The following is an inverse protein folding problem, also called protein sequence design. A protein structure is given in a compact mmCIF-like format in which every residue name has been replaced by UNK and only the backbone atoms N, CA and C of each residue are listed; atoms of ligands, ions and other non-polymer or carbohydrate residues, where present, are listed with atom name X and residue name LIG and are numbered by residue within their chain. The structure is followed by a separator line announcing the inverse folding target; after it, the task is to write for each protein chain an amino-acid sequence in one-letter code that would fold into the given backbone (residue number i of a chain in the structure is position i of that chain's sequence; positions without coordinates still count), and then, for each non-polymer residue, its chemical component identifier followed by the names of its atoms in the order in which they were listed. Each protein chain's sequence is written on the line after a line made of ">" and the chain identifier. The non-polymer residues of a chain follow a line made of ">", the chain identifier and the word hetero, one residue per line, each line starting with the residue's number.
data_IF_647877209815
#
_entry.id   IF_647877209815
#
_cell.length_a   1.000
_cell.length_b   1.000
_cell.length_c   1.000
_cell.angle_alpha   90.00
_cell.angle_beta   90.00
_cell.angle_gamma   90.00
#
_symmetry.space_group_name_H-M   'P 1'
#
loop_
_entity.id
_entity.type
_entity.pdbx_description
1 polymer ?
#
# COMPACT_ATOMS: atom_id res chain seq x y z
N UNK A 1 1.59 -22.85 -4.90
CA UNK A 1 3.15 -22.06 -4.99
C UNK A 1 3.31 -20.83 -4.79
N UNK A 2 3.84 -20.75 -3.45
CA UNK A 2 3.57 -19.18 -3.45
C UNK A 2 5.12 -18.54 -4.18
N UNK A 3 4.42 -17.40 -4.66
CA UNK A 3 5.37 -16.21 -5.64
C UNK A 3 6.31 -15.81 -4.90
N UNK A 4 7.49 -15.63 -5.37
CA UNK A 4 8.39 -14.84 -4.21
C UNK A 4 7.85 -13.48 -4.22
N UNK A 5 7.99 -13.05 -2.76
CA UNK A 5 7.52 -11.64 -2.64
C UNK A 5 8.45 -10.64 -3.35
N UNK A 6 9.46 -10.63 -3.35
CA UNK A 6 10.20 -10.07 -4.47
C UNK A 6 9.86 -10.04 -6.01
N UNK A 7 9.13 -11.12 -6.38
CA UNK A 7 8.40 -11.14 -7.64
C UNK A 7 7.57 -10.41 -7.42
N UNK A 8 6.52 -10.44 -6.54
CA UNK A 8 5.41 -9.31 -6.15
C UNK A 8 5.61 -7.72 -6.42
N UNK A 9 6.66 -7.69 -5.52
CA UNK A 9 6.94 -5.61 -5.67
C UNK A 9 7.65 -5.57 -6.89
N UNK A 10 8.55 -6.54 -7.57
CA UNK A 10 9.14 -5.78 -8.25
C UNK A 10 7.94 -6.07 -9.99
N UNK A 11 6.72 -6.60 -10.22
CA UNK A 11 5.91 -6.53 -10.72
C UNK A 11 5.08 -5.52 -10.89
N UNK A 12 4.73 -5.22 -9.32
CA UNK A 12 4.01 -3.91 -8.72
C UNK A 12 4.93 -2.79 -9.52
N UNK A 13 6.19 -2.25 -9.11
CA UNK A 13 7.06 -1.39 -9.68
C UNK A 13 6.91 -1.30 -11.09
N UNK A 14 7.19 -2.15 -12.06
CA UNK A 14 7.13 -2.27 -12.89
C UNK A 14 5.55 -2.11 -13.92
N UNK A 15 4.53 -2.30 -13.20
CA UNK A 15 3.61 -1.97 -13.45
C UNK A 15 3.04 -0.23 -13.60
N UNK A 16 3.24 0.02 -12.03
CA UNK A 16 2.75 1.53 -11.33
C UNK A 16 4.61 2.08 -11.52
N UNK A 17 5.23 1.77 -12.35
CA UNK A 17 6.80 2.95 -12.45
C UNK A 17 6.30 4.31 -12.30
N UNK A 18 5.59 4.59 -13.58
CA UNK A 18 4.96 6.04 -13.39
C UNK A 18 4.23 6.89 -13.09
N UNK A 19 4.10 6.09 -11.61
CA UNK A 19 2.58 6.44 -10.19
C UNK A 19 3.33 7.61 -9.80
N UNK A 20 2.46 8.64 -9.32
CA UNK A 20 3.00 9.37 -8.64
C UNK A 20 2.97 8.61 -6.94
N UNK A 21 4.37 8.31 -6.50
CA UNK A 21 4.27 7.52 -4.92
C UNK A 21 4.67 6.52 -5.09
N UNK A 22 4.53 5.84 -6.48
CA UNK A 22 5.08 4.60 -6.89
C UNK A 22 6.62 3.92 -5.56
N UNK A 23 7.07 4.39 -5.36
CA UNK A 23 8.24 4.25 -4.48
C UNK A 23 7.71 3.42 -2.96
N UNK A 24 6.51 4.91 -2.85
CA UNK A 24 6.39 4.54 -1.13
C UNK A 24 5.29 3.52 -0.97
N UNK A 25 4.43 3.23 -2.31
CA UNK A 25 3.12 2.16 -2.26
C UNK A 25 4.39 0.67 -2.71
N UNK A 26 5.40 0.55 -3.20
CA UNK A 26 6.30 -0.37 -3.15
C UNK A 26 6.78 -0.41 -1.74
N UNK A 27 6.81 0.48 -1.33
CA UNK A 27 7.63 0.41 -0.08
C UNK A 27 6.68 -0.31 0.73
N UNK A 28 5.80 0.00 0.85
CA UNK A 28 4.41 -0.04 1.95
C UNK A 28 4.07 -1.68 1.53
N UNK A 29 3.98 -1.92 0.26
CA UNK A 29 3.67 -3.66 -0.20
C UNK A 29 4.76 -4.15 0.32
N UNK A 30 5.93 -4.08 0.70
CA UNK A 30 7.21 -4.82 1.09
C UNK A 30 6.97 -4.99 2.58
N UNK A 31 6.46 -3.83 3.20
CA UNK A 31 6.26 -4.02 4.32
C UNK A 31 5.38 -5.09 4.90
N UNK A 32 3.98 -4.86 3.97
CA UNK A 32 2.85 -5.60 4.15
C UNK A 32 3.66 -7.38 4.30
N UNK A 33 4.01 -7.79 3.36
CA UNK A 33 4.53 -8.70 2.83
C UNK A 33 5.66 -9.96 3.83
N UNK A 34 6.53 -8.86 3.91
CA UNK A 34 7.35 -9.34 5.29
C UNK A 34 7.12 -8.90 6.62
N UNK A 35 5.84 -8.78 7.28
CA UNK A 35 5.56 -8.41 8.31
C UNK A 35 5.26 -9.96 9.01
N UNK A 36 5.32 -9.89 10.12
CA UNK A 36 5.16 -11.68 10.79
C UNK A 36 3.27 -11.38 11.68
N UNK A 37 3.62 -10.03 12.01
CA UNK A 37 2.40 -9.79 12.68
C UNK A 37 1.21 -10.18 12.20
N UNK A 38 1.09 -10.17 10.63
CA UNK A 38 -0.23 -9.68 9.79
C UNK A 38 -0.43 -11.34 9.26
N UNK A 39 -1.58 -11.53 9.56
CA UNK A 39 -2.40 -12.89 9.25
C UNK A 39 -2.14 -13.08 7.40
N UNK A 40 -2.87 -14.14 6.90
CA UNK A 40 -2.51 -14.13 5.52
C UNK A 40 -3.57 -13.07 5.10
N UNK A 41 -4.88 -12.78 5.57
CA UNK A 41 -6.22 -12.63 4.88
C UNK A 41 -5.98 -10.93 5.32
N UNK A 42 -5.35 -10.31 6.36
CA UNK A 42 -4.63 -8.67 6.56
C UNK A 42 -3.94 -8.79 5.27
N UNK A 43 -2.30 -9.41 5.21
CA UNK A 43 -1.77 -9.17 4.14
C UNK A 43 -2.24 -8.95 2.78
N UNK A 44 -3.11 -9.94 2.03
CA UNK A 44 -3.89 -9.92 1.34
C UNK A 44 -4.45 -9.04 1.17
N UNK A 45 -6.10 -8.46 2.20
CA UNK A 45 -6.63 -7.15 2.32
C UNK A 45 -5.87 -5.76 2.22
N UNK A 46 -4.32 -5.89 2.67
CA UNK A 46 -3.56 -4.33 2.89
C UNK A 46 -2.89 -4.58 1.23
N UNK A 47 -2.07 -5.65 0.75
CA UNK A 47 -1.94 -5.74 -0.48
C UNK A 47 -2.97 -5.16 -1.62
N UNK A 48 -3.95 -5.88 -1.56
CA UNK A 48 -5.67 -5.48 -2.40
C UNK A 48 -5.62 -3.95 -2.52
N UNK A 49 -5.79 -2.96 -1.13
CA UNK A 49 -5.59 -1.97 -0.66
C UNK A 49 -4.56 -1.20 -1.67
N UNK A 50 -3.44 -1.23 -1.55
CA UNK A 50 -2.02 -0.76 -1.82
C UNK A 50 -2.35 -0.76 -3.41
N UNK A 51 -2.78 -1.85 -3.88
CA UNK A 51 -2.64 -2.34 -5.65
C UNK A 51 -4.36 -1.21 -5.94
N UNK A 52 -5.19 -1.31 -5.28
CA UNK A 52 -6.22 -0.16 -5.54
C UNK A 52 -5.90 0.98 -5.39
N UNK A 53 -5.09 1.53 -4.74
CA UNK A 53 -4.44 3.28 -4.51
C UNK A 53 -3.68 3.24 -5.56
N UNK A 54 -2.67 2.38 -6.13
CA UNK A 54 -1.68 2.07 -7.40
C UNK A 54 -2.49 2.24 -8.92
N UNK A 55 -3.53 1.84 -8.45
CA UNK A 55 -4.46 1.70 -9.77
C UNK A 55 -5.19 3.25 -9.76
N UNK A 56 -6.02 3.40 -8.62
CA UNK A 56 -6.54 4.53 -8.72
C UNK A 56 -5.78 5.97 -9.13
N UNK A 57 -4.45 6.22 -8.79
CA UNK A 57 -3.55 6.97 -8.90
C UNK A 57 -3.22 7.69 -10.42
N UNK A 58 -3.15 5.66 -11.32
CA UNK A 58 -2.50 5.47 -12.03
C UNK A 58 -3.62 5.96 -12.88
N UNK A 59 -4.67 6.08 -12.62
CA UNK A 59 -6.34 6.74 -13.93
C UNK A 59 -5.81 7.98 -13.81
N UNK A 60 -6.04 8.19 -15.33
CA UNK A 60 -5.92 9.55 -16.04
C UNK A 60 -6.97 10.80 -15.11
N UNK A 61 -8.40 10.09 -14.91
CA UNK A 61 -8.75 11.07 -13.15
C UNK A 61 -8.38 10.75 -12.13
N UNK A 62 -7.47 10.81 -11.36
CA UNK A 62 -7.24 10.10 -10.03
C UNK A 62 -8.61 10.36 -9.09
N UNK A 63 -8.85 9.46 -8.52
CA UNK A 63 -10.55 9.30 -7.53
C UNK A 63 -10.30 9.53 -6.30
N UNK A 64 -9.87 11.12 -5.89
CA UNK A 64 -8.99 10.86 -4.45
C UNK A 64 -10.07 10.84 -3.49
N UNK A 65 -11.77 10.97 -3.24
CA UNK A 65 -12.34 10.51 -2.48
C UNK A 65 -12.19 8.69 -2.03
N UNK A 66 -12.47 8.29 -3.48
CA UNK A 66 -11.22 6.73 -3.56
C UNK A 66 -10.63 6.51 -2.88
N UNK A 67 -8.89 7.45 -3.08
CA UNK A 67 -8.24 7.06 -2.91
C UNK A 67 -8.04 7.24 -1.49
N UNK A 68 -8.83 8.75 -0.46
CA UNK A 68 -8.56 8.33 0.90
C UNK A 68 -9.27 7.92 1.67
N UNK A 69 -10.51 6.93 1.12
CA UNK A 69 -10.97 6.06 2.26
C UNK A 69 -10.23 4.93 2.01
N UNK A 70 -9.05 3.97 0.94
CA UNK A 70 -8.50 3.46 0.89
C UNK A 70 -7.10 3.58 1.88
N UNK A 71 -6.77 4.59 1.45
CA UNK A 71 -5.81 5.19 2.82
C UNK A 71 -6.34 4.88 4.36
N UNK A 72 -7.33 5.52 4.71
CA UNK A 72 -7.87 5.44 5.83
C UNK A 72 -8.31 3.94 6.24
N UNK A 73 -8.65 2.87 5.28
CA UNK A 73 -8.71 1.87 5.53
C UNK A 73 -7.48 0.98 6.16
N UNK A 74 -6.09 1.24 5.14
CA UNK A 74 -4.54 0.89 5.49
C UNK A 74 -4.55 1.11 6.46
N UNK A 75 -5.04 2.77 7.45
CA UNK A 75 -4.41 3.01 8.88
C UNK A 75 -5.40 2.45 9.12
N UNK A 76 -6.24 2.17 9.51
CA UNK A 76 -7.07 1.55 10.18
C UNK A 76 -6.31 0.06 10.42
N UNK A 77 -6.05 -0.60 9.54
CA UNK A 77 -5.88 -1.93 9.64
C UNK A 77 -4.05 -2.05 10.04
N UNK A 78 -3.37 -1.08 9.80
CA UNK A 78 -2.20 -1.23 10.74
C UNK A 78 -2.18 -0.75 11.78
N UNK A 79 -3.44 0.22 12.57
CA UNK A 79 -3.37 0.54 13.83
C UNK A 79 -4.19 -0.33 14.82
N UNK A 80 -4.91 -1.31 14.18
CA UNK A 80 -5.48 -2.21 14.92
C UNK A 80 -5.05 -3.55 14.87
N UNK A 81 -4.22 -3.69 14.74
CA UNK A 81 -3.23 -5.10 14.53
C UNK A 81 -2.10 -4.88 15.67
N UNK A 82 -1.40 -3.69 15.69
CA UNK A 82 -0.48 -3.36 16.48
C UNK A 82 0.97 -3.96 15.74
N UNK A 83 1.08 -4.15 14.74
CA UNK A 83 2.00 -4.40 14.00
C UNK A 83 3.20 -4.04 14.10
N UNK A 84 4.43 -4.49 14.27
CA UNK A 84 5.92 -4.27 13.79
C UNK A 84 6.48 -3.36 12.75
N UNK A 85 5.38 -3.17 11.65
CA UNK A 85 5.25 -3.11 10.83
C UNK A 85 4.63 -1.18 10.70
N UNK A 86 4.00 -1.20 11.68
CA UNK A 86 2.70 -0.30 12.20
C UNK A 86 3.20 1.05 12.12
N UNK A 87 4.24 1.69 12.42
CA UNK A 87 4.81 3.01 12.28
C UNK A 87 5.45 3.31 11.24
N UNK A 88 6.64 2.20 10.50
CA UNK A 88 7.02 2.77 9.04
C UNK A 88 5.89 2.93 8.25
N UNK A 89 4.71 1.78 8.29
CA UNK A 89 3.22 2.15 7.01
C UNK A 89 2.62 3.38 7.30
N UNK A 90 2.19 3.95 8.88
CA UNK A 90 2.22 4.98 8.98
C UNK A 90 2.45 6.14 8.52
N UNK A 91 3.85 5.96 8.66
CA UNK A 91 5.15 7.19 7.96
C UNK A 91 4.93 7.50 6.22
N UNK A 92 4.73 6.28 5.69
CA UNK A 92 4.93 5.96 4.09
C UNK A 92 2.76 6.59 4.22
N UNK A 93 2.41 6.50 4.28
CA UNK A 93 0.53 6.59 4.24
C UNK A 93 0.50 8.18 4.48
N UNK A 94 1.27 8.83 5.13
CA UNK A 94 1.30 10.49 5.33
C UNK A 94 1.92 10.82 4.57
N UNK A 95 2.93 10.19 3.44
CA UNK A 95 3.73 10.67 2.16
C UNK A 95 2.76 10.71 1.90
N UNK A 96 1.98 9.93 1.39
CA UNK A 96 1.54 9.58 0.02
C UNK A 96 0.16 10.09 -0.06
N UNK A 97 -0.39 10.41 1.57
CA UNK A 97 -1.41 11.50 1.67
C UNK A 97 -0.87 12.75 1.33
N UNK A 98 0.07 13.73 1.55
CA UNK A 98 0.69 14.17 0.90
C UNK A 98 0.96 14.77 -0.03
N UNK A 99 1.26 13.87 -1.14
CA UNK A 99 1.55 13.32 -2.25
C UNK A 99 -0.14 13.95 -3.26
N UNK A 100 -0.92 13.32 -2.83
CA UNK A 100 -2.09 13.36 -3.03
C UNK A 100 -3.16 14.19 -2.96
N UNK A 101 -2.51 15.57 -2.42
CA UNK A 101 -3.22 16.58 -1.51
C UNK A 101 -4.24 16.62 -0.78
N UNK A 102 -4.44 15.68 -0.19
CA UNK A 102 -5.37 15.13 0.97
C UNK A 102 -5.08 15.88 2.30
#
# INVERSE_FOLDING_TARGET
>A
MNRPTSTVIRDFQNTYHAVVGADDLARLLQLVLNSSDLGDAQREEAAGCIHDLARASAAQTPDVPHMRTRMERLRELMTGTGADIAQPALAILASLAALFGA
#
